data_IF_067203251552
#
_entry.id   IF_067203251552
#
_cell.length_a   1.000
_cell.length_b   1.000
_cell.length_c   1.000
_cell.angle_alpha   90.00
_cell.angle_beta   90.00
_cell.angle_gamma   90.00
#
_symmetry.space_group_name_H-M   'P 1'
#
loop_
_entity.id
_entity.type
_entity.pdbx_description
1 polymer ?
#
# COMPACT_ATOMS: atom_id res chain seq x y z
N UNK A 1 53.83 -43.41 -62.52
CA UNK A 1 53.26 -44.25 -61.26
C UNK A 1 52.32 -43.60 -60.31
N UNK A 2 51.58 -44.29 -59.83
CA UNK A 2 50.19 -43.96 -58.70
C UNK A 2 50.65 -43.09 -58.05
N UNK A 3 49.91 -41.84 -57.97
CA UNK A 3 49.87 -41.06 -56.34
C UNK A 3 48.42 -41.00 -56.29
N UNK A 4 47.50 -42.10 -55.03
CA UNK A 4 46.33 -41.64 -54.60
C UNK A 4 46.24 -40.26 -54.21
N UNK A 5 44.72 -40.34 -54.63
CA UNK A 5 44.01 -38.81 -53.73
C UNK A 5 43.45 -39.60 -52.36
N UNK A 6 44.00 -38.31 -51.35
CA UNK A 6 43.57 -38.51 -50.09
C UNK A 6 42.36 -37.51 -49.98
N UNK A 7 41.10 -37.99 -49.91
CA UNK A 7 39.77 -37.18 -49.52
C UNK A 7 40.11 -36.61 -48.26
N UNK A 8 39.83 -35.19 -47.77
CA UNK A 8 39.85 -34.65 -46.98
C UNK A 8 38.08 -34.09 -46.01
N UNK A 9 37.38 -34.99 -45.36
CA UNK A 9 36.18 -34.40 -44.88
C UNK A 9 36.13 -33.61 -44.09
N UNK A 10 35.73 -32.60 -44.06
CA UNK A 10 35.57 -31.47 -42.95
C UNK A 10 34.06 -32.11 -42.27
N UNK A 11 33.68 -32.30 -40.88
CA UNK A 11 32.64 -32.30 -40.60
C UNK A 11 32.24 -30.90 -39.96
N UNK A 12 31.45 -30.35 -40.09
CA UNK A 12 30.95 -29.15 -39.77
C UNK A 12 29.73 -29.55 -38.72
N UNK A 13 30.01 -29.09 -37.55
CA UNK A 13 29.27 -29.27 -36.56
C UNK A 13 27.70 -28.44 -36.29
N UNK A 14 27.26 -28.04 -36.92
CA UNK A 14 25.80 -27.35 -36.95
C UNK A 14 25.27 -27.27 -35.42
N UNK A 15 24.91 -26.79 -34.71
CA UNK A 15 24.47 -27.15 -33.04
C UNK A 15 23.44 -26.29 -33.23
N UNK A 16 22.20 -26.81 -33.70
CA UNK A 16 21.32 -26.18 -33.30
C UNK A 16 20.65 -25.88 -32.16
N UNK A 17 20.80 -24.97 -31.75
CA UNK A 17 20.01 -24.75 -30.36
C UNK A 17 18.56 -24.39 -30.51
N UNK A 18 17.78 -25.64 -29.84
CA UNK A 18 16.28 -25.08 -29.57
C UNK A 18 16.53 -24.38 -28.60
N UNK A 19 15.86 -22.79 -28.68
CA UNK A 19 15.59 -21.86 -27.33
C UNK A 19 14.02 -22.51 -27.33
N UNK A 20 13.97 -23.25 -26.51
CA UNK A 20 12.21 -23.83 -25.89
C UNK A 20 11.89 -22.37 -25.39
N UNK A 21 11.17 -21.30 -26.31
CA UNK A 21 10.48 -20.12 -26.05
C UNK A 21 8.80 -20.76 -25.49
N UNK A 22 9.36 -21.14 -24.06
CA UNK A 22 7.77 -21.75 -22.90
C UNK A 22 6.93 -20.65 -22.85
N UNK A 23 6.41 -20.25 -23.64
CA UNK A 23 5.20 -18.93 -22.96
C UNK A 23 4.64 -19.01 -21.66
N UNK A 24 4.91 -18.14 -21.01
CA UNK A 24 4.85 -18.18 -20.22
C UNK A 24 3.34 -17.98 -19.49
N UNK A 25 2.39 -18.82 -19.38
CA UNK A 25 0.85 -18.08 -19.24
C UNK A 25 0.67 -17.12 -18.25
N UNK A 26 -0.14 -16.36 -18.91
CA UNK A 26 -0.79 -15.39 -18.19
C UNK A 26 -1.22 -15.61 -16.31
N UNK A 27 -0.17 -14.94 -15.52
CA UNK A 27 -1.12 -14.88 -14.14
C UNK A 27 -2.73 -14.82 -14.00
N UNK A 28 -3.30 -15.65 -12.98
CA UNK A 28 -4.86 -15.56 -12.97
C UNK A 28 -4.96 -14.32 -11.84
N UNK A 29 -3.91 -13.63 -11.57
CA UNK A 29 -3.84 -12.07 -10.33
C UNK A 29 -2.91 -11.87 -10.03
N UNK A 30 -2.60 -10.94 -9.56
CA UNK A 30 -1.55 -10.43 -8.49
C UNK A 30 -2.06 -10.34 -7.12
N UNK A 31 -1.01 -11.10 -6.00
CA UNK A 31 -1.53 -10.43 -4.45
C UNK A 31 -0.70 -9.72 -4.01
N UNK A 32 -1.05 -8.85 -3.55
CA UNK A 32 -0.29 -7.87 -2.29
C UNK A 32 0.00 -8.23 -1.49
N UNK A 33 0.82 -9.03 -0.43
CA UNK A 33 0.69 -9.52 1.24
C UNK A 33 1.51 -8.23 1.84
N UNK A 34 1.12 -7.72 2.40
CA UNK A 34 0.79 -6.79 3.50
C UNK A 34 0.93 -6.96 4.85
N UNK A 35 1.63 -6.29 5.88
CA UNK A 35 1.95 -6.56 7.19
C UNK A 35 2.09 -5.33 7.71
N UNK A 36 0.97 -5.01 8.24
CA UNK A 36 1.79 -3.69 9.16
C UNK A 36 1.38 -4.06 11.04
N UNK A 37 1.67 -2.95 11.25
CA UNK A 37 2.66 -2.87 12.64
C UNK A 37 3.67 -3.41 13.55
N UNK A 38 4.31 -3.66 12.38
CA UNK A 38 6.03 -4.20 12.55
C UNK A 38 6.85 -2.67 12.73
N UNK A 39 8.00 -2.47 12.77
CA UNK A 39 9.25 -4.33 13.20
C UNK A 39 9.12 -3.98 14.62
N UNK A 40 8.47 -5.93 14.66
CA UNK A 40 8.52 -6.42 16.24
C UNK A 40 8.98 -8.18 15.62
N UNK A 41 9.94 -8.57 17.13
CA UNK A 41 10.43 -9.91 16.37
C UNK A 41 9.47 -10.94 16.26
N UNK A 42 8.66 -11.05 16.21
CA UNK A 42 8.04 -12.00 15.08
C UNK A 42 7.87 -11.61 13.65
N UNK A 43 7.97 -10.64 13.18
CA UNK A 43 8.34 -10.11 11.36
C UNK A 43 9.79 -11.15 11.04
N UNK A 44 10.60 -11.69 12.06
CA UNK A 44 11.36 -11.81 11.35
C UNK A 44 11.06 -13.31 10.91
N UNK A 45 10.76 -14.15 11.97
CA UNK A 45 9.65 -15.61 11.17
C UNK A 45 9.18 -15.70 9.77
N UNK A 46 8.38 -14.67 9.66
CA UNK A 46 7.46 -14.09 8.80
C UNK A 46 8.51 -13.98 7.18
N UNK A 47 9.08 -13.10 7.26
CA UNK A 47 10.45 -12.68 6.69
C UNK A 47 11.19 -13.54 5.94
N UNK A 48 11.95 -14.79 6.97
CA UNK A 48 12.55 -15.97 6.51
C UNK A 48 11.48 -16.82 5.37
N UNK A 49 10.06 -16.91 5.77
CA UNK A 49 9.31 -17.73 5.06
C UNK A 49 8.86 -17.54 3.69
N UNK A 50 8.62 -15.92 3.45
CA UNK A 50 8.61 -15.17 2.21
C UNK A 50 10.21 -15.36 1.80
N UNK A 51 10.99 -15.14 1.84
CA UNK A 51 12.49 -15.86 1.49
C UNK A 51 12.31 -16.80 1.32
N UNK A 52 12.10 -17.93 1.93
CA UNK A 52 11.99 -19.14 1.34
C UNK A 52 10.98 -19.66 0.18
N UNK A 53 9.84 -19.33 0.14
CA UNK A 53 9.37 -19.14 -0.76
C UNK A 53 9.58 -18.07 -1.86
N UNK A 54 10.32 -17.51 -2.13
CA UNK A 54 10.62 -16.12 -3.29
C UNK A 54 9.61 -15.40 -3.14
N UNK A 55 9.10 -14.74 -2.77
CA UNK A 55 8.23 -13.74 -2.47
C UNK A 55 8.18 -12.36 -2.02
N UNK A 56 8.61 -11.19 -2.24
CA UNK A 56 8.04 -9.84 -1.20
C UNK A 56 7.04 -9.60 -1.22
N UNK A 57 6.95 -8.82 -0.48
CA UNK A 57 5.86 -8.21 0.43
C UNK A 57 5.96 -6.14 1.09
N UNK A 58 5.03 -6.04 1.83
CA UNK A 58 5.15 -4.94 1.79
C UNK A 58 4.63 -4.75 3.93
N UNK A 59 5.41 -4.12 4.02
CA UNK A 59 5.46 -4.07 5.48
C UNK A 59 5.10 -2.60 5.87
N UNK A 60 4.12 -2.09 6.45
CA UNK A 60 3.87 -1.08 6.98
C UNK A 60 4.36 -0.98 8.33
N UNK A 61 5.52 -0.38 8.56
CA UNK A 61 5.87 -0.28 10.15
C UNK A 61 5.66 1.41 11.32
N UNK A 62 5.49 0.85 12.46
CA UNK A 62 5.39 2.10 13.51
C UNK A 62 6.94 2.07 14.18
N UNK A 63 7.58 3.01 13.89
CA UNK A 63 8.85 3.72 14.49
C UNK A 63 9.16 3.48 15.88
N UNK A 64 7.74 3.59 16.91
CA UNK A 64 7.67 3.33 17.98
C UNK A 64 8.63 2.01 18.88
N UNK A 65 8.46 0.96 18.11
CA UNK A 65 8.92 -0.57 18.61
C UNK A 65 10.38 -0.52 18.70
N UNK A 66 11.22 0.26 17.85
CA UNK A 66 12.55 0.75 17.85
C UNK A 66 13.13 1.17 19.08
N UNK A 67 12.10 1.96 19.71
CA UNK A 67 12.33 2.80 20.93
C UNK A 67 11.81 1.78 21.89
N UNK A 68 11.42 0.85 22.21
CA UNK A 68 10.55 0.21 23.22
C UNK A 68 9.53 0.36 23.53
N UNK A 69 8.58 1.17 23.24
CA UNK A 69 7.35 1.60 23.78
C UNK A 69 6.11 0.76 23.07
N UNK A 70 5.87 0.26 22.13
CA UNK A 70 5.46 -0.35 21.42
C UNK A 70 4.24 -1.62 22.12
N UNK A 71 4.65 -1.65 23.38
CA UNK A 71 3.75 -2.71 24.25
C UNK A 71 3.92 -4.62 23.61
N UNK A 72 5.05 -5.32 22.55
CA UNK A 72 4.72 -6.20 21.92
C UNK A 72 6.56 -6.62 22.37
N UNK A 73 6.57 -7.62 21.44
CA UNK A 73 8.12 -8.44 21.72
C UNK A 73 8.70 -7.66 20.32
N UNK A 74 9.85 -6.80 21.64
CA UNK A 74 10.19 -5.87 19.90
C UNK A 74 11.44 -5.46 20.60
N UNK A 75 12.59 -6.62 21.46
CA UNK A 75 13.43 -6.87 22.11
C UNK A 75 14.27 -6.57 20.59
N UNK A 76 13.99 -7.26 18.96
CA UNK A 76 14.63 -7.34 17.82
C UNK A 76 14.36 -6.66 16.61
N UNK A 77 13.78 -5.79 16.84
CA UNK A 77 12.84 -4.78 16.39
C UNK A 77 13.62 -4.12 15.21
N UNK A 78 14.72 -3.37 15.53
CA UNK A 78 16.07 -3.01 14.29
C UNK A 78 16.74 -3.84 13.74
N UNK A 79 16.61 -5.49 14.19
CA UNK A 79 17.07 -6.93 13.46
C UNK A 79 16.11 -7.08 12.36
N UNK A 80 14.45 -7.36 12.87
CA UNK A 80 13.83 -6.64 11.66
C UNK A 80 13.31 -6.19 10.76
N UNK A 81 13.73 -4.87 11.09
CA UNK A 81 13.73 -3.75 10.32
C UNK A 81 15.00 -4.15 9.17
N UNK A 82 16.20 -4.70 9.84
CA UNK A 82 17.09 -4.36 9.05
C UNK A 82 17.16 -5.74 7.71
N UNK A 83 16.63 -6.82 8.11
CA UNK A 83 16.08 -8.11 7.70
C UNK A 83 15.20 -7.70 6.10
N UNK A 84 14.26 -6.74 6.53
CA UNK A 84 13.24 -6.62 5.78
C UNK A 84 13.75 -5.79 4.48
N UNK A 85 14.42 -4.99 4.92
CA UNK A 85 15.97 -4.13 4.21
C UNK A 85 16.38 -4.76 3.15
N UNK A 86 17.37 -5.84 3.58
CA UNK A 86 18.40 -6.32 3.20
C UNK A 86 17.89 -7.64 2.14
N UNK A 87 16.73 -8.15 2.41
CA UNK A 87 16.26 -9.61 2.13
C UNK A 87 15.04 -8.47 0.85
N UNK A 88 15.47 -6.93 0.26
CA UNK A 88 14.48 -6.66 -0.59
C UNK A 88 12.77 -6.68 -0.40
N UNK A 89 12.07 -6.56 0.92
CA UNK A 89 10.89 -6.56 1.21
C UNK A 89 10.53 -4.49 1.13
N UNK A 90 9.35 -3.66 0.61
CA UNK A 90 8.98 -3.14 0.83
C UNK A 90 8.71 -2.82 2.58
N UNK A 91 9.49 -1.17 2.60
CA UNK A 91 9.63 -1.01 3.92
C UNK A 91 8.44 0.49 3.96
N UNK A 92 7.48 0.29 4.15
CA UNK A 92 6.17 1.86 4.04
C UNK A 92 5.76 2.41 5.07
N UNK A 93 5.59 3.50 5.49
CA UNK A 93 4.78 4.26 6.47
C UNK A 93 3.72 3.80 7.39
N UNK A 94 3.63 3.28 8.57
CA UNK A 94 2.41 3.73 9.41
C UNK A 94 2.42 4.39 10.36
N UNK A 95 2.50 5.68 10.08
CA UNK A 95 3.07 6.97 11.55
C UNK A 95 4.13 5.99 12.51
N UNK A 96 4.00 6.98 13.20
CA UNK A 96 5.56 6.44 14.12
C UNK A 96 4.69 5.73 15.32
N UNK A 97 3.42 5.82 16.09
CA UNK A 97 2.89 5.36 17.59
C UNK A 97 1.33 4.86 17.00
N UNK A 98 1.16 4.26 15.53
CA UNK A 98 0.06 3.87 15.38
C UNK A 98 -1.38 4.88 15.98
N UNK A 99 -1.15 5.95 15.83
CA UNK A 99 -2.32 7.29 16.59
C UNK A 99 -2.19 7.38 18.19
N UNK A 100 -1.73 6.21 18.80
CA UNK A 100 -2.08 6.14 20.13
C UNK A 100 -1.60 6.77 20.85
N UNK A 101 -1.10 8.19 20.72
CA UNK A 101 -0.99 9.54 21.36
C UNK A 101 -2.62 10.16 21.33
N UNK A 102 -3.56 9.73 20.67
CA UNK A 102 -4.77 9.93 20.73
C UNK A 102 -5.75 9.05 21.44
N UNK A 103 -5.55 7.97 22.33
CA UNK A 103 -5.76 7.14 22.85
C UNK A 103 -5.67 7.62 24.43
N UNK A 104 -4.51 8.27 24.98
CA UNK A 104 -4.42 8.31 26.10
C UNK A 104 -4.26 10.22 26.55
N UNK A 105 -4.71 10.54 27.60
CA UNK A 105 -4.18 12.23 28.50
C UNK A 105 -2.86 12.17 27.41
N UNK A 106 -1.97 11.96 27.80
CA UNK A 106 -0.54 12.26 27.78
C UNK A 106 0.18 11.08 27.45
N UNK A 107 0.83 11.06 25.68
CA UNK A 107 1.64 10.50 25.24
C UNK A 107 3.06 10.29 26.59
N UNK A 108 2.95 8.87 26.52
CA UNK A 108 4.67 8.17 27.33
C UNK A 108 4.88 6.84 26.45
N UNK A 109 6.08 6.73 27.19
CA UNK A 109 6.42 5.40 26.84
C UNK A 109 5.71 3.86 27.78
N UNK A 110 4.29 4.20 28.25
CA UNK A 110 3.25 3.03 28.72
C UNK A 110 1.86 3.43 28.20
N UNK A 111 1.67 4.12 27.21
CA UNK A 111 0.85 4.50 26.27
C UNK A 111 -0.02 3.57 25.81
N UNK A 112 1.43 3.02 25.18
CA UNK A 112 0.62 1.45 24.38
C UNK A 112 -0.12 0.58 25.38
N UNK A 113 0.26 0.35 26.19
CA UNK A 113 -0.26 -0.90 27.50
C UNK A 113 -1.23 -0.21 27.99
N UNK A 114 -1.20 1.02 28.01
CA UNK A 114 -2.63 1.76 28.48
C UNK A 114 -3.78 1.99 27.64
N UNK A 115 -3.60 2.16 26.27
CA UNK A 115 -4.27 1.72 24.98
C UNK A 115 -4.91 0.29 24.89
N UNK A 116 -4.16 -0.64 24.95
CA UNK A 116 -4.04 -1.64 25.29
C UNK A 116 -5.31 -2.46 26.00
N UNK A 117 -5.03 -1.64 27.51
CA UNK A 117 -5.94 -2.28 28.75
C UNK A 117 -7.10 -1.89 28.10
N UNK A 118 -7.68 -0.51 27.73
CA UNK A 118 -8.97 -0.09 27.37
C UNK A 118 -9.53 -0.53 26.00
N UNK A 119 -8.22 -1.19 25.47
CA UNK A 119 -8.84 -1.55 23.78
C UNK A 119 -9.73 -0.40 23.32
N UNK A 120 -9.14 1.20 23.55
CA UNK A 120 -9.80 2.37 23.00
C UNK A 120 -9.48 2.57 21.54
N UNK A 121 -8.35 1.93 21.22
CA UNK A 121 -7.18 2.26 19.43
C UNK A 121 -8.44 2.80 18.71
N UNK A 122 -9.82 2.39 18.63
CA UNK A 122 -10.77 2.85 17.20
C UNK A 122 -11.80 3.94 18.25
N UNK A 123 -11.30 4.75 18.68
CA UNK A 123 -11.98 5.64 19.78
C UNK A 123 -11.26 7.22 19.90
N UNK A 124 -12.05 7.80 19.26
CA UNK A 124 -11.01 9.40 19.09
C UNK A 124 -9.46 8.96 18.17
N UNK A 125 -9.09 8.12 17.51
CA UNK A 125 -8.23 7.97 17.03
C UNK A 125 -6.92 8.81 15.98
N UNK A 126 -8.11 9.21 15.49
CA UNK A 126 -7.58 10.70 14.53
C UNK A 126 -8.25 12.23 15.95
N UNK A 127 -7.57 13.23 15.41
CA UNK A 127 -7.94 14.64 16.15
C UNK A 127 -7.48 15.50 15.94
N UNK A 128 -6.42 16.39 15.99
CA UNK A 128 -5.20 17.26 15.19
C UNK A 128 -5.29 16.48 13.82
N UNK A 129 -5.62 17.19 12.86
CA UNK A 129 -4.79 16.03 11.22
C UNK A 129 -3.65 17.00 11.02
N UNK A 130 -3.17 18.14 11.86
CA UNK A 130 -1.92 18.49 11.61
C UNK A 130 -0.75 17.56 12.39
N UNK A 131 -1.11 17.17 13.27
CA UNK A 131 0.02 16.41 14.70
C UNK A 131 -0.49 15.05 14.13
N UNK A 132 -1.38 14.64 13.88
CA UNK A 132 -1.82 12.90 13.04
C UNK A 132 -0.88 12.84 11.95
N UNK A 133 -0.66 14.05 10.90
CA UNK A 133 0.49 13.60 9.72
C UNK A 133 1.70 14.02 10.03
N UNK A 134 2.07 14.73 11.47
CA UNK A 134 3.35 14.92 11.85
C UNK A 134 3.85 13.59 12.28
N UNK A 135 2.83 12.38 12.75
CA UNK A 135 3.10 11.31 13.49
C UNK A 135 4.63 10.21 12.04
N UNK A 136 3.49 10.85 10.79
CA UNK A 136 4.10 9.61 9.61
C UNK A 136 5.56 10.60 9.16
N UNK A 137 6.16 11.90 9.44
CA UNK A 137 7.18 12.73 9.74
C UNK A 137 8.10 12.19 10.81
N UNK A 138 7.74 11.89 11.93
CA UNK A 138 8.42 11.52 13.28
C UNK A 138 8.63 10.03 12.80
N UNK A 139 8.05 9.13 11.93
CA UNK A 139 8.26 7.31 11.98
C UNK A 139 9.57 7.36 10.25
N UNK A 140 9.43 8.35 9.89
CA UNK A 140 10.88 8.63 9.09
C UNK A 140 12.03 9.23 9.98
N UNK A 141 11.33 10.07 10.68
CA UNK A 141 13.23 10.55 11.51
C UNK A 141 13.60 9.54 12.51
N UNK A 142 12.56 8.59 13.05
CA UNK A 142 13.04 7.78 13.86
C UNK A 142 13.76 6.16 13.54
N UNK A 143 12.64 6.02 11.86
CA UNK A 143 13.81 4.78 11.04
C UNK A 143 15.09 5.55 10.49
N UNK A 144 14.96 6.61 10.20
CA UNK A 144 16.80 6.93 10.08
C UNK A 144 17.57 7.11 11.22
N UNK A 145 16.97 7.55 12.53
CA UNK A 145 18.05 7.78 13.11
C UNK A 145 18.47 6.48 13.75
N UNK A 146 17.57 5.24 13.48
CA UNK A 146 18.16 3.61 14.11
C UNK A 146 18.87 3.18 12.78
N UNK A 147 18.94 3.58 11.52
CA UNK A 147 19.52 3.09 10.40
C UNK A 147 19.88 4.23 9.58
N UNK A 148 21.17 5.09 10.04
CA UNK A 148 21.28 6.12 9.12
C UNK A 148 21.45 5.76 7.37
N UNK A 149 21.85 5.05 7.05
CA UNK A 149 21.78 4.70 5.47
C UNK A 149 20.32 4.06 5.04
N UNK A 150 19.06 4.35 6.15
CA UNK A 150 17.87 3.79 5.19
C UNK A 150 17.30 4.36 3.66
N UNK A 151 18.05 5.16 3.80
CA UNK A 151 17.38 5.75 2.33
C UNK A 151 18.26 5.76 0.99
N UNK A 152 19.49 4.44 1.35
CA UNK A 152 20.64 4.14 -0.13
C UNK A 152 19.42 2.42 -0.35
N UNK A 153 18.60 1.91 0.29
CA UNK A 153 17.88 0.84 0.17
C UNK A 153 16.77 1.05 -0.72
N UNK A 154 16.37 1.05 -2.20
CA UNK A 154 15.67 1.17 -3.09
C UNK A 154 14.52 0.77 -2.44
N UNK A 155 13.53 -0.26 -1.97
CA UNK A 155 12.65 -1.10 -0.89
C UNK A 155 12.35 0.02 0.28
N UNK A 156 12.81 0.87 0.30
CA UNK A 156 12.57 2.04 1.48
C UNK A 156 11.88 2.97 0.64
N UNK A 157 10.59 2.69 1.26
CA UNK A 157 9.01 3.78 0.35
C UNK A 157 8.50 4.61 1.75
N UNK A 158 9.59 4.64 3.09
CA UNK A 158 8.34 5.17 4.07
C UNK A 158 8.14 6.86 3.72
N UNK A 159 8.91 7.39 2.80
CA UNK A 159 8.33 8.96 2.13
C UNK A 159 7.23 9.07 1.02
N UNK A 160 7.04 8.18 0.71
CA UNK A 160 6.24 8.35 -0.33
C UNK A 160 5.02 6.75 -0.22
N UNK A 161 4.90 6.00 0.08
CA UNK A 161 3.85 4.83 0.34
C UNK A 161 3.68 4.91 1.84
N UNK A 162 2.24 4.81 2.24
CA UNK A 162 2.23 5.33 3.46
C UNK A 162 0.29 4.36 3.57
N UNK A 163 0.15 3.63 5.09
CA UNK A 163 -1.62 3.19 5.10
C UNK A 163 -1.44 3.69 6.57
N UNK A 164 -2.82 4.59 6.55
CA UNK A 164 -3.57 5.24 8.00
C UNK A 164 -3.82 3.59 8.47
N UNK A 165 -3.44 4.08 10.00
CA UNK A 165 -3.96 3.15 11.59
C UNK A 165 -5.30 3.23 10.99
N UNK A 166 -5.55 2.01 11.47
CA UNK A 166 -7.41 1.41 11.75
C UNK A 166 -8.28 1.65 10.21
N UNK A 167 -7.36 2.46 9.43
CA UNK A 167 -8.47 2.88 8.58
C UNK A 167 -8.31 2.34 6.91
N UNK A 168 -9.25 2.19 6.19
CA UNK A 168 -9.31 1.32 4.87
C UNK A 168 -9.27 2.84 3.89
N UNK A 169 -8.06 3.31 3.68
CA UNK A 169 -8.61 4.52 2.82
C UNK A 169 -7.54 4.70 1.71
N UNK A 170 -7.66 5.11 0.89
CA UNK A 170 -6.89 5.02 -0.86
C UNK A 170 -6.76 6.31 -1.36
N UNK A 171 -5.43 6.57 -1.75
CA UNK A 171 -4.53 7.45 -2.22
C UNK A 171 -3.79 7.34 -3.67
N UNK A 172 -4.62 6.58 -4.75
CA UNK A 172 -3.74 5.97 -5.59
C UNK A 172 -3.11 6.60 -6.30
N UNK A 173 -4.34 7.82 -7.33
CA UNK A 173 -4.53 8.57 -8.25
C UNK A 173 -5.71 9.58 -8.44
N UNK A 174 -5.47 10.59 -9.21
CA UNK A 174 -6.56 11.68 -8.73
C UNK A 174 -8.08 11.25 -8.84
N UNK A 175 -8.04 10.03 -9.94
CA UNK A 175 -9.47 9.38 -9.91
C UNK A 175 -9.71 7.86 -9.08
N UNK A 176 -8.78 7.78 -8.59
CA UNK A 176 -8.35 6.67 -7.58
C UNK A 176 -8.27 7.03 -6.16
N UNK A 177 -9.28 7.34 -5.17
CA UNK A 177 -9.49 7.76 -4.02
C UNK A 177 -10.30 7.11 -2.80
N UNK A 178 -10.42 6.61 -2.11
CA UNK A 178 -11.87 6.21 -1.07
C UNK A 178 -11.30 6.20 0.42
N UNK A 179 -12.35 6.18 1.14
CA UNK A 179 -12.45 6.48 2.73
C UNK A 179 -12.58 5.49 3.55
N UNK A 180 -12.23 5.68 4.18
CA UNK A 180 -12.90 4.38 5.66
C UNK A 180 -13.79 4.70 6.42
N UNK A 181 -15.09 5.40 5.88
CA UNK A 181 -16.18 6.62 6.52
C UNK A 181 -16.70 6.05 7.82
N UNK A 182 -16.78 5.06 8.26
CA UNK A 182 -16.59 4.38 9.31
C UNK A 182 -15.33 3.41 9.99
N UNK A 183 -14.12 3.92 9.76
CA UNK A 183 -12.88 3.32 10.31
C UNK A 183 -12.88 3.48 11.97
N UNK A 184 -13.19 4.52 12.26
CA UNK A 184 -12.54 5.01 13.26
C UNK A 184 -14.04 5.98 14.21
N UNK A 185 -14.35 6.09 15.35
CA UNK A 185 -15.05 6.67 16.35
C UNK A 185 -15.11 7.35 17.17
N UNK A 186 -16.36 8.27 17.65
CA UNK A 186 -15.90 9.09 18.42
C UNK A 186 -16.50 8.73 19.91
N UNK A 187 -17.66 7.61 20.15
CA UNK A 187 -17.72 7.16 21.17
C UNK A 187 -18.12 5.66 21.20
N UNK A 188 -18.31 5.24 20.39
CA UNK A 188 -18.70 3.75 20.37
C UNK A 188 -17.72 2.31 19.04
N UNK A 189 -17.17 1.54 19.80
CA UNK A 189 -16.91 0.57 19.02
C UNK A 189 -17.98 0.09 18.30
N UNK A 190 -17.28 -0.61 17.33
CA UNK A 190 -18.38 -1.24 16.36
C UNK A 190 -19.35 -2.62 16.75
N UNK A 191 -18.70 -3.17 17.70
CA UNK A 191 -19.40 -4.24 18.71
C UNK A 191 -20.18 -3.81 20.07
N UNK A 192 -20.17 -2.74 20.17
CA UNK A 192 -20.91 -2.31 21.24
C UNK A 192 -22.27 -1.81 21.17
N UNK A 193 -23.02 -2.31 22.14
CA UNK A 193 -24.56 -1.42 22.01
C UNK A 193 -24.63 -0.16 21.66
N UNK A 194 -25.46 0.34 20.89
CA UNK A 194 -25.35 1.87 20.86
C UNK A 194 -24.65 2.37 19.48
N UNK A 195 -23.48 1.67 18.94
CA UNK A 195 -22.74 1.99 17.46
C UNK A 195 -23.43 2.22 16.75
N UNK A 196 -23.55 3.33 15.75
CA UNK A 196 -24.01 3.75 14.73
C UNK A 196 -22.70 4.55 13.57
N UNK A 197 -22.82 4.01 12.77
CA UNK A 197 -22.16 4.56 11.23
C UNK A 197 -23.09 5.08 10.27
N UNK A 198 -23.09 6.29 10.48
CA UNK A 198 -23.58 6.99 9.27
C UNK A 198 -22.67 7.47 8.15
N UNK A 199 -22.27 6.57 6.75
CA UNK A 199 -21.24 7.38 5.93
C UNK A 199 -21.43 8.62 5.35
N UNK A 200 -22.58 9.47 5.21
CA UNK A 200 -23.07 10.57 5.01
C UNK A 200 -22.97 11.74 6.07
N UNK A 201 -22.37 11.24 7.61
CA UNK A 201 -22.10 12.29 8.62
C UNK A 201 -21.19 11.73 8.97
N UNK A 202 -19.65 11.31 8.97
CA UNK A 202 -18.99 10.43 9.85
C UNK A 202 -18.37 10.95 10.52
N UNK A 203 -18.01 10.45 11.76
CA UNK A 203 -17.34 10.62 13.14
C UNK A 203 -16.40 12.00 12.99
N UNK A 204 -16.30 12.50 13.98
CA UNK A 204 -15.33 13.90 13.57
C UNK A 204 -13.69 12.90 13.82
N UNK A 205 -13.11 11.77 14.29
CA UNK A 205 -12.49 11.69 13.76
C UNK A 205 -12.24 11.05 12.41
N UNK A 206 -13.12 10.05 11.86
CA UNK A 206 -12.90 10.01 10.35
C UNK A 206 -12.72 11.03 9.65
N UNK A 207 -12.92 12.42 9.88
CA UNK A 207 -13.18 13.36 8.80
C UNK A 207 -11.59 13.70 9.29
N UNK A 208 -11.12 13.78 11.00
CA UNK A 208 -9.78 13.89 10.77
C UNK A 208 -9.03 13.08 10.35
N UNK A 209 -9.11 11.99 10.25
CA UNK A 209 -8.08 10.98 9.24
C UNK A 209 -7.74 11.36 7.54
N UNK A 210 -9.57 11.77 6.81
CA UNK A 210 -9.29 12.54 5.46
C UNK A 210 -8.79 13.70 5.50
N UNK A 211 -8.54 14.57 6.70
CA UNK A 211 -7.75 15.53 6.73
C UNK A 211 -6.02 15.14 6.28
N UNK A 212 -5.63 13.82 7.31
CA UNK A 212 -4.78 13.48 7.76
C UNK A 212 -4.24 12.72 6.31
N UNK A 213 -4.94 11.68 5.55
CA UNK A 213 -4.49 11.62 4.33
C UNK A 213 -4.33 12.88 2.90
N UNK A 214 -5.32 13.70 2.98
CA UNK A 214 -4.90 15.12 2.34
C UNK A 214 -3.35 15.75 2.60
N UNK A 215 -3.23 15.94 3.84
CA UNK A 215 -1.98 16.79 3.90
C UNK A 215 -0.89 15.54 3.60
N UNK A 216 -0.60 14.33 3.61
CA UNK A 216 0.16 13.54 3.35
C UNK A 216 0.06 13.27 1.90
N UNK A 217 -0.38 13.21 1.56
CA UNK A 217 -0.81 12.91 -0.19
C UNK A 217 0.00 14.72 -0.53
N UNK A 218 -0.55 15.59 -0.30
CA UNK A 218 0.10 16.94 -0.65
C UNK A 218 2.06 16.49 -0.16
N UNK A 219 1.96 15.95 0.10
CA UNK A 219 3.77 15.60 0.97
C UNK A 219 4.31 14.73 -0.31
N UNK A 220 3.41 14.37 -1.51
CA UNK A 220 3.66 13.15 -2.53
C UNK A 220 3.69 11.26 -1.80
N UNK A 221 2.65 11.29 -0.84
CA UNK A 221 2.39 10.19 -0.25
C UNK A 221 1.43 9.56 -1.37
N UNK A 222 1.22 8.38 -1.57
CA UNK A 222 0.18 7.02 -2.17
C UNK A 222 -0.15 6.62 -0.63
N UNK A 223 -1.44 6.55 -0.48
CA UNK A 223 -2.22 5.35 0.10
C UNK A 223 -2.82 4.06 -0.33
N UNK A 224 -2.88 3.29 0.21
CA UNK A 224 -3.60 1.77 -0.38
C UNK A 224 -4.11 1.17 1.29
N UNK A 225 -5.04 1.21 0.79
CA UNK A 225 -6.26 0.41 1.79
C UNK A 225 -5.78 -1.43 1.70
N UNK A 226 -6.71 -2.32 1.78
CA UNK A 226 -7.11 -3.83 1.62
C UNK A 226 -7.90 -4.06 1.01
N UNK A 227 -8.37 -5.41 0.40
CA UNK A 227 -9.10 -6.31 -0.34
C UNK A 227 -10.11 -7.05 0.72
N UNK A 228 -8.62 -7.64 1.30
CA UNK A 228 -8.99 -8.86 2.39
C UNK A 228 -8.40 -8.53 3.52
N UNK A 229 -8.44 -9.57 4.68
CA UNK A 229 -7.63 -9.12 6.05
C UNK A 229 -7.40 -10.23 6.62
N UNK A 230 -6.26 -10.85 6.70
CA UNK A 230 -6.45 -12.19 7.20
C UNK A 230 -6.01 -12.32 9.02
N UNK A 231 -7.00 -12.38 9.32
CA UNK A 231 -7.05 -12.70 10.48
C UNK A 231 -7.84 -13.42 11.33
N UNK A 232 -8.01 -13.50 12.82
CA UNK A 232 -8.58 -14.47 13.35
C UNK A 232 -10.29 -14.68 12.87
N UNK A 233 -10.53 -15.60 12.56
CA UNK A 233 -12.06 -16.12 12.65
C UNK A 233 -12.84 -15.70 13.57
N UNK A 234 -12.17 -16.08 14.63
CA UNK A 234 -12.82 -15.65 16.53
C UNK A 234 -12.16 -14.99 17.13
N UNK A 235 -12.14 -13.87 17.45
CA UNK A 235 -12.10 -12.95 18.53
C UNK A 235 -12.31 -13.30 19.80
N UNK A 236 -12.83 -13.55 19.62
CA UNK A 236 -14.15 -14.28 21.47
C UNK A 236 -13.17 -15.02 22.10
N UNK A 237 -12.59 -16.11 21.66
CA UNK A 237 -12.16 -17.29 22.12
C UNK A 237 -10.40 -16.47 22.82
N UNK A 238 -10.57 -17.89 23.87
CA UNK A 238 -8.89 -18.45 24.30
C UNK A 238 -8.01 -18.36 23.17
N UNK A 239 -6.60 -17.45 22.96
CA UNK A 239 -5.69 -17.81 22.16
C UNK A 239 -6.27 -17.38 20.76
N UNK A 240 -6.90 -15.90 19.99
CA UNK A 240 -7.62 -15.77 19.22
C UNK A 240 -6.53 -16.03 17.84
N UNK A 241 -5.14 -16.11 18.05
CA UNK A 241 -4.93 -16.26 17.07
C UNK A 241 -4.44 -17.72 16.21
N UNK A 242 -4.97 -18.20 17.77
CA UNK A 242 -4.70 -19.77 16.75
C UNK A 242 -6.09 -19.39 15.93
N UNK A 243 -7.02 -19.29 15.58
CA UNK A 243 -8.51 -19.27 15.01
C UNK A 243 -8.22 -18.53 13.68
N UNK A 244 -6.73 -18.09 12.97
CA UNK A 244 -6.38 -17.38 12.14
C UNK A 244 -6.67 -18.47 10.70
N UNK A 245 -7.22 -17.71 9.80
CA UNK A 245 -8.11 -19.08 8.87
C UNK A 245 -6.88 -19.81 8.18
N UNK A 246 -7.54 -20.74 7.79
CA UNK A 246 -6.82 -21.75 7.26
C UNK A 246 -6.68 -21.53 6.06
N UNK A 247 -5.17 -22.12 5.38
CA UNK A 247 -4.65 -21.46 4.44
C UNK A 247 -5.65 -21.83 2.99
N UNK A 248 -6.09 -22.87 2.54
CA UNK A 248 -6.97 -23.34 1.80
C UNK A 248 -8.52 -22.25 1.81
N UNK A 249 -8.72 -22.18 2.48
CA UNK A 249 -9.91 -21.09 2.98
C UNK A 249 -9.36 -19.65 2.92
N UNK A 250 -9.15 -19.57 3.20
CA UNK A 250 -8.20 -18.06 3.13
C UNK A 250 -7.86 -17.99 1.18
N UNK A 251 -6.93 -18.78 0.99
CA UNK A 251 -7.14 -18.47 -0.69
C UNK A 251 -8.54 -18.41 -1.15
N UNK A 252 -9.19 -19.10 -1.04
CA UNK A 252 -10.95 -18.74 -0.86
C UNK A 252 -11.07 -17.34 -1.22
N UNK A 253 -11.18 -16.81 0.07
CA UNK A 253 -11.45 -15.34 0.26
C UNK A 253 -11.01 -14.60 -0.62
N UNK A 254 -9.45 -14.64 -0.96
CA UNK A 254 -8.62 -14.07 -2.07
C UNK A 254 -9.13 -14.00 -3.44
N UNK A 255 -9.28 -15.48 -3.88
CA UNK A 255 -10.25 -15.80 -5.33
C UNK A 255 -11.61 -14.96 -5.14
N UNK A 256 -12.44 -14.99 -3.46
CA UNK A 256 -13.93 -14.01 -4.31
C UNK A 256 -13.07 -12.89 -4.26
N UNK A 257 -12.15 -12.16 -3.83
CA UNK A 257 -11.95 -10.63 -3.60
C UNK A 257 -11.53 -9.83 -5.35
N UNK A 258 -10.95 -10.82 -6.26
CA UNK A 258 -10.72 -10.42 -7.43
C UNK A 258 -11.78 -9.80 -8.49
N UNK A 259 -11.51 -8.41 -8.45
CA UNK A 259 -12.12 -7.89 -9.34
C UNK A 259 -14.48 -7.78 -8.90
N UNK A 260 -14.37 -8.05 -7.40
CA UNK A 260 -15.36 -7.52 -7.09
C UNK A 260 -15.80 -6.58 -5.69
N UNK A 261 -14.50 -5.56 -6.15
CA UNK A 261 -14.49 -4.21 -5.28
C UNK A 261 -14.87 -4.79 -3.76
N UNK A 262 -14.31 -5.90 -3.16
CA UNK A 262 -14.11 -6.11 -2.08
C UNK A 262 -14.23 -5.22 -0.79
N UNK A 263 -13.27 -4.36 -0.92
CA UNK A 263 -13.33 -2.85 0.01
C UNK A 263 -14.76 -2.53 0.13
N UNK A 264 -15.66 -2.44 -0.62
CA UNK A 264 -16.82 -1.69 -0.43
C UNK A 264 -18.02 -3.06 0.16
N UNK A 265 -17.71 -4.51 0.50
CA UNK A 265 -18.37 -5.22 0.84
C UNK A 265 -17.63 -6.17 1.90
N UNK A 266 -16.22 -6.24 2.39
CA UNK A 266 -15.76 -6.42 3.84
C UNK A 266 -16.07 -6.00 4.61
N UNK A 267 -16.09 -7.18 5.97
CA UNK A 267 -16.63 -7.36 7.08
C UNK A 267 -15.64 -7.39 8.07
N UNK A 268 -15.78 -6.19 9.19
CA UNK A 268 -16.36 -5.48 9.30
C UNK A 268 -16.33 -4.18 9.17
N UNK A 269 -17.80 -3.54 9.58
CA UNK A 269 -18.42 -2.32 8.99
C UNK A 269 -16.92 -1.17 8.95
N UNK A 270 -16.49 -0.87 10.13
CA UNK A 270 -14.82 -0.19 10.26
C UNK A 270 -13.66 -0.34 9.33
N UNK A 271 -13.81 -1.89 8.68
CA UNK A 271 -13.01 -2.28 7.48
C UNK A 271 -13.08 -1.64 6.24
N UNK A 272 -14.97 -1.25 5.63
CA UNK A 272 -15.19 -0.68 4.82
C UNK A 272 -14.29 0.47 3.81
N UNK A 273 -14.19 0.64 2.90
CA UNK A 273 -14.07 1.91 1.88
C UNK A 273 -15.74 1.70 0.82
N UNK A 274 -16.36 3.12 1.52
CA UNK A 274 -17.92 2.77 1.49
C UNK A 274 -17.66 3.18 -0.53
N UNK A 275 -17.17 4.58 -0.54
CA UNK A 275 -17.01 5.18 -1.94
C UNK A 275 -15.46 4.94 -2.75
N UNK A 276 -14.86 3.66 -2.16
CA UNK A 276 -14.10 2.60 -3.35
C UNK A 276 -14.84 3.35 -4.62
N UNK A 277 -14.21 3.15 -5.83
CA UNK A 277 -14.22 3.12 -7.55
C UNK A 277 -14.25 1.85 -7.99
N UNK A 278 -15.49 1.12 -7.41
CA UNK A 278 -15.17 -0.21 -7.95
C UNK A 278 -15.03 -0.38 -9.55
N UNK A 279 -13.94 -0.75 -10.41
CA UNK A 279 -14.32 -1.09 -11.66
C UNK A 279 -12.68 0.16 -12.40
N UNK A 280 -11.82 0.18 -11.38
CA UNK A 280 -10.68 1.27 -11.59
C UNK A 280 -10.04 0.15 -12.04
N UNK A 281 -9.15 0.68 -13.16
CA UNK A 281 -8.87 0.15 -13.58
C UNK A 281 -6.88 -0.28 -13.01
N UNK A 282 -6.56 0.24 -12.07
CA UNK A 282 -5.14 0.35 -12.13
C UNK A 282 -6.09 -0.84 -10.41
N UNK A 283 -7.23 -1.31 -10.54
CA UNK A 283 -7.32 -2.11 -9.08
C UNK A 283 -7.59 -3.89 -9.91
N UNK A 284 -8.10 -3.84 -10.89
CA UNK A 284 -8.09 -4.73 -11.55
C UNK A 284 -7.13 -5.72 -11.96
N UNK A 285 -7.67 -7.14 -11.24
CA UNK A 285 -6.66 -8.07 -11.21
C UNK A 285 -5.68 -8.34 -10.26
N UNK A 286 -6.07 -7.20 -9.36
CA UNK A 286 -5.12 -7.42 -8.05
C UNK A 286 -6.13 -7.55 -6.96
N UNK A 287 -5.40 -8.06 -5.68
CA UNK A 287 -5.69 -8.03 -4.42
C UNK A 287 -4.69 -7.56 -3.32
N UNK A 288 -4.88 -7.13 -2.76
CA UNK A 288 -4.10 -6.64 -0.94
C UNK A 288 -4.43 -7.02 -0.36
N UNK A 289 -4.03 -8.49 0.43
CA UNK A 289 -3.80 -8.96 2.02
C UNK A 289 -3.31 -8.17 2.91
N UNK A 290 -4.32 -7.34 3.69
CA UNK A 290 -3.80 -6.97 5.50
C UNK A 290 -3.63 -8.13 5.88
N UNK A 291 -2.54 -8.57 6.66
CA UNK A 291 -2.40 -9.17 8.23
C UNK A 291 -1.15 -7.90 8.89
N UNK A 292 -1.30 -9.10 10.55
CA UNK A 292 -0.59 -7.95 11.34
C UNK A 292 0.80 -9.24 11.81
N UNK A 293 1.72 -8.88 11.76
CA UNK A 293 3.22 -9.37 12.41
C UNK A 293 2.52 -10.42 13.61
N UNK A 294 2.27 -9.49 14.72
CA UNK A 294 1.78 -10.22 15.62
C UNK A 294 1.07 -11.11 16.05
N UNK A 295 0.35 -11.80 14.50
CA UNK A 295 -0.68 -12.87 14.61
C UNK A 295 0.42 -14.48 14.35
N UNK A 296 1.59 -14.11 14.20
CA UNK A 296 2.52 -15.05 14.03
C UNK A 296 3.41 -15.32 14.94
N UNK A 297 3.01 -14.94 16.47
CA UNK A 297 4.21 -14.88 17.66
C UNK A 297 3.25 -16.27 18.69
N UNK A 298 3.95 -16.87 19.18
CA UNK A 298 3.65 -17.82 20.44
C UNK A 298 3.86 -16.61 21.28
N UNK A 299 2.87 -16.45 22.11
CA UNK A 299 2.48 -14.95 22.83
C UNK A 299 1.25 -14.79 23.08
N UNK A 300 1.16 -13.50 24.07
CA UNK A 300 -0.07 -12.85 24.56
C UNK A 300 -1.32 -13.05 23.86
N UNK A 301 -1.61 -13.22 22.33
CA UNK A 301 -2.60 -13.58 21.26
C UNK A 301 -2.84 -15.49 21.44
N UNK A 302 -2.21 -15.90 21.78
CA UNK A 302 -1.82 -17.32 21.46
C UNK A 302 -0.94 -17.98 20.41
N UNK A 303 -0.78 -19.31 20.06
CA UNK A 303 0.14 -20.04 19.31
C UNK A 303 0.26 -19.28 18.22
N UNK A 304 0.50 -18.59 17.44
CA UNK A 304 0.66 -17.85 16.19
C UNK A 304 2.00 -18.79 15.56
N UNK A 305 2.90 -18.18 16.13
CA UNK A 305 4.39 -19.15 15.18
C UNK A 305 4.14 -20.58 14.97
N UNK A 306 3.53 -21.47 16.01
CA UNK A 306 3.36 -22.48 16.27
C UNK A 306 2.15 -23.36 15.01
N UNK A 307 1.19 -22.26 15.08
CA UNK A 307 -0.33 -22.83 14.15
C UNK A 307 -0.17 -21.66 12.88
N UNK A 308 0.14 -20.28 12.81
CA UNK A 308 0.25 -19.81 11.34
C UNK A 308 0.97 -19.14 10.76
N UNK A 309 2.40 -19.78 11.26
CA UNK A 309 3.85 -20.00 9.90
C UNK A 309 3.29 -20.81 9.02
N UNK A 310 2.90 -21.98 9.84
CA UNK A 310 2.86 -23.30 8.99
C UNK A 310 1.68 -22.47 7.73
N UNK A 311 0.82 -21.79 8.35
CA UNK A 311 -0.63 -21.37 7.26
C UNK A 311 -0.23 -20.51 6.07
N UNK A 312 1.11 -19.34 6.80
CA UNK A 312 1.37 -18.63 5.62
C UNK A 312 2.16 -19.55 4.52
N UNK A 313 3.10 -20.43 4.80
CA UNK A 313 4.02 -21.24 4.22
C UNK A 313 3.25 -21.71 2.88
N UNK A 314 1.95 -22.31 3.52
CA UNK A 314 0.90 -23.41 2.46
C UNK A 314 0.30 -22.42 1.58
N UNK A 315 -0.20 -21.16 2.31
CA UNK A 315 -0.98 -19.99 1.60
C UNK A 315 -0.24 -19.75 0.18
N UNK A 316 1.25 -19.25 0.54
CA UNK A 316 1.93 -19.22 -0.36
C UNK A 316 2.60 -19.59 -1.70
N UNK A 317 2.48 -21.47 -1.09
CA UNK A 317 2.93 -22.69 -2.18
C UNK A 317 1.58 -22.60 -3.41
N UNK A 318 0.16 -22.89 -2.50
CA UNK A 318 -0.92 -23.10 -2.98
C UNK A 318 -1.51 -21.68 -3.72
N UNK A 319 -1.08 -20.73 -3.45
CA UNK A 319 -1.60 -19.72 -4.44
C UNK A 319 -0.75 -19.39 -5.57
N UNK A 320 0.51 -19.71 -5.53
CA UNK A 320 1.46 -19.77 -6.68
C UNK A 320 1.18 -20.64 -7.60
N UNK A 321 0.45 -22.29 -6.82
CA UNK A 321 0.44 -23.28 -7.96
C UNK A 321 -0.98 -22.95 -8.46
N UNK A 322 -1.79 -22.55 -7.77
CA UNK A 322 -3.22 -21.83 -8.48
C UNK A 322 -2.82 -21.06 -9.42
N UNK A 323 -1.63 -20.50 -10.24
CA UNK A 323 -1.54 -19.18 -11.66
C UNK A 323 -1.30 -17.88 -11.02
N UNK A 324 -1.48 -17.93 -9.52
CA UNK A 324 -0.99 -16.25 -8.67
C UNK A 324 0.12 -15.75 -8.79
N UNK A 325 0.16 -14.49 -9.08
CA UNK A 325 1.89 -14.30 -8.74
C UNK A 325 1.92 -12.66 -7.58
N UNK A 326 2.73 -13.16 -6.84
CA UNK A 326 2.78 -11.95 -5.67
C UNK A 326 3.78 -10.49 -5.76
N UNK A 327 3.54 -9.55 -5.52
CA UNK A 327 4.17 -8.30 -5.93
C UNK A 327 4.06 -7.63 -4.46
N UNK A 328 5.07 -6.40 -4.48
CA UNK A 328 4.77 -5.27 -3.56
C UNK A 328 4.17 -4.23 -4.00
N UNK A 329 3.50 -3.59 -3.25
CA UNK A 329 2.73 -2.05 -3.08
C UNK A 329 3.51 -0.56 -3.77
N UNK A 330 5.10 -1.04 -4.08
CA UNK A 330 5.40 0.29 -4.58
C UNK A 330 5.45 -0.86 -6.06
N UNK A 331 5.17 -1.39 -6.39
CA UNK A 331 5.01 -1.79 -8.30
C UNK A 331 3.02 -2.01 -8.57
N UNK A 332 2.52 -1.52 -7.13
CA UNK A 332 0.75 -1.50 -7.51
C UNK A 332 0.81 -0.50 -8.87
N UNK A 333 1.22 0.32 -8.97
CA UNK A 333 1.25 1.61 -10.09
C UNK A 333 2.60 0.58 -11.36
N UNK A 334 2.39 0.13 -12.31
CA UNK A 334 3.55 -0.46 -12.92
C UNK A 334 4.06 1.04 -13.87
N UNK A 335 5.74 0.32 -13.28
CA UNK A 335 6.50 1.39 -13.70
C UNK A 335 6.67 1.48 -15.08
N UNK A 336 7.40 2.96 -16.02
CA UNK A 336 7.31 3.69 -16.87
C UNK A 336 8.46 2.66 -17.98
N UNK A 337 8.10 1.92 -18.80
CA UNK A 337 9.09 1.15 -19.21
C UNK A 337 8.91 1.13 -21.21
N UNK A 338 10.38 1.93 -21.11
CA UNK A 338 10.45 2.20 -23.03
C UNK A 338 10.42 1.10 -24.16
N UNK A 339 10.17 1.02 -24.85
CA UNK A 339 9.04 -0.01 -25.69
C UNK A 339 8.02 -0.50 -25.65
N UNK A 340 7.53 -0.07 -24.40
CA UNK A 340 6.28 -0.77 -24.04
C UNK A 340 4.99 0.22 -24.89
N UNK A 341 3.71 -0.31 -25.54
CA UNK A 341 2.72 -0.05 -25.96
C UNK A 341 1.91 0.46 -24.77
N UNK A 342 1.45 1.66 -24.98
CA UNK A 342 0.37 2.45 -23.73
C UNK A 342 -0.95 2.56 -24.63
N UNK A 343 -2.02 1.80 -23.63
CA UNK A 343 -3.14 2.68 -24.60
C UNK A 343 -3.55 3.59 -23.57
N UNK A 344 -4.44 5.00 -24.25
CA UNK A 344 -5.19 6.12 -23.78
C UNK A 344 -5.79 5.36 -22.15
N UNK A 345 -5.66 6.17 -21.40
CA UNK A 345 -5.89 5.84 -19.42
C UNK A 345 -4.72 4.88 -19.37
N UNK A 346 -4.08 4.59 -19.51
CA UNK A 346 -3.24 3.42 -18.72
C UNK A 346 -2.17 4.70 -18.14
N UNK A 347 -2.29 3.87 -16.87
CA UNK A 347 -1.07 4.36 -15.64
C UNK A 347 0.05 3.81 -15.27
N UNK A 348 0.66 4.57 -15.21
CA UNK A 348 2.52 4.59 -15.26
C UNK A 348 2.88 5.43 -13.66
N UNK A 349 4.07 4.60 -13.24
CA UNK A 349 4.73 5.62 -12.31
C UNK A 349 6.11 5.27 -13.10
N UNK A 350 6.69 7.14 -12.79
CA UNK A 350 8.15 7.66 -12.73
C UNK A 350 8.44 8.62 -11.93
N UNK A 351 9.64 8.28 -11.19
CA UNK A 351 10.01 9.01 -10.13
C UNK A 351 9.30 9.30 -9.37
N UNK A 352 8.55 8.22 -8.84
CA UNK A 352 6.88 8.58 -7.98
C UNK A 352 5.96 9.63 -8.03
N UNK A 353 6.36 9.76 -9.30
CA UNK A 353 4.62 10.42 -9.36
C UNK A 353 4.24 9.26 -10.54
N UNK A 354 2.79 9.67 -10.58
CA UNK A 354 1.88 9.06 -11.06
C UNK A 354 1.71 9.74 -12.68
N UNK A 355 1.16 8.88 -13.37
CA UNK A 355 0.73 9.26 -14.88
C UNK A 355 -0.11 8.56 -15.41
N UNK A 356 -1.12 9.45 -16.19
CA UNK A 356 -2.07 8.46 -17.65
C UNK A 356 -1.73 8.97 -18.78
N UNK A 357 -1.30 7.94 -19.53
CA UNK A 357 -1.52 8.33 -20.53
C UNK A 357 -2.79 8.59 -21.46
N UNK A 358 -2.59 10.12 -22.41
CA UNK A 358 -3.37 10.82 -23.02
C UNK A 358 -3.91 10.34 -24.06
N UNK A 359 -3.21 9.53 -24.45
CA UNK A 359 -3.34 9.18 -26.72
C UNK A 359 -2.67 7.45 -26.24
N UNK A 360 -2.60 6.94 -27.08
CA UNK A 360 -2.12 5.31 -27.64
C UNK A 360 -0.83 5.96 -28.24
N UNK A 361 0.28 4.92 -27.82
CA UNK A 361 1.38 5.58 -28.29
C UNK A 361 2.46 4.34 -27.99
N UNK A 362 3.59 4.22 -28.43
CA UNK A 362 4.48 3.37 -27.81
C UNK A 362 5.84 4.47 -27.52
N UNK A 363 6.31 4.04 -26.28
CA UNK A 363 7.22 4.56 -25.40
C UNK A 363 8.85 4.43 -25.94
N UNK A 364 9.19 6.21 -25.92
CA UNK A 364 11.08 6.15 -26.16
C UNK A 364 11.23 6.54 -25.21
N UNK A 365 12.60 6.38 -25.02
CA UNK A 365 13.36 7.14 -23.84
C UNK A 365 13.31 9.25 -23.95
N UNK A 366 13.17 9.56 -25.16
CA UNK A 366 13.17 10.76 -25.06
C UNK A 366 12.18 11.32 -24.82
N UNK A 367 10.27 10.58 -24.85
CA UNK A 367 9.54 10.85 -24.14
C UNK A 367 8.68 10.52 -23.14
N UNK A 368 9.63 10.18 -21.95
CA UNK A 368 9.45 9.83 -20.91
C UNK A 368 8.21 10.92 -20.15
N UNK A 369 7.25 10.19 -19.35
CA UNK A 369 6.15 11.67 -18.32
C UNK A 369 6.93 12.55 -18.23
N UNK A 370 5.97 13.40 -17.88
CA UNK A 370 6.72 14.71 -17.34
C UNK A 370 5.81 15.89 -17.25
N UNK A 371 6.50 17.31 -16.45
CA UNK A 371 5.44 18.26 -16.58
C UNK A 371 5.11 18.66 -18.22
N UNK A 372 5.53 18.39 -18.86
CA UNK A 372 5.47 19.40 -20.02
C UNK A 372 4.76 17.91 -21.03
N UNK A 373 4.88 16.98 -21.05
CA UNK A 373 4.57 16.14 -21.87
C UNK A 373 3.38 16.01 -22.03
N UNK A 374 2.78 16.10 -23.96
CA UNK A 374 1.91 15.82 -24.26
C UNK A 374 0.89 14.01 -24.27
N UNK A 375 2.46 13.58 -24.09
CA UNK A 375 1.71 12.11 -24.28
C UNK A 375 1.20 11.59 -22.95
N UNK A 376 1.51 12.18 -21.64
CA UNK A 376 1.27 12.03 -20.13
C UNK A 376 0.90 13.01 -19.58
N UNK A 377 -0.22 13.05 -19.26
CA UNK A 377 -1.09 13.92 -18.00
C UNK A 377 -0.60 13.00 -16.20
N UNK A 378 -0.06 14.27 -15.25
CA UNK A 378 0.16 13.79 -13.78
C UNK A 378 -1.29 13.28 -13.41
N UNK A 379 -1.35 12.56 -12.55
CA UNK A 379 -2.29 11.95 -12.25
C UNK A 379 -2.30 11.55 -10.77
N UNK A 380 -1.31 11.70 -9.75
CA UNK A 380 -1.07 12.14 -8.42
C UNK A 380 -2.45 12.59 -7.76
N UNK A 381 -2.81 11.87 -6.60
CA UNK A 381 -4.43 12.22 -5.64
C UNK A 381 -3.77 13.65 -5.33
N UNK A 382 -2.99 14.64 -5.83
CA UNK A 382 -2.73 15.69 -4.95
C UNK A 382 -4.36 17.09 -4.78
N UNK A 383 -4.25 17.57 -3.85
CA UNK A 383 -5.16 18.66 -3.77
C UNK A 383 -4.50 20.38 -4.05
N UNK A 384 -3.09 20.21 -4.42
CA UNK A 384 -2.60 21.34 -4.62
C UNK A 384 -2.62 21.50 -6.21
N UNK A 385 -2.75 22.75 -6.37
CA UNK A 385 -2.61 22.59 -7.93
C UNK A 385 -1.20 22.35 -8.38
N UNK A 386 -0.99 21.61 -9.88
CA UNK A 386 -0.06 20.89 -9.92
C UNK A 386 -0.15 21.22 -11.78
N UNK A 387 1.01 21.09 -12.41
CA UNK A 387 1.34 21.45 -14.07
C UNK A 387 0.43 19.97 -14.31
N UNK A 388 -0.09 20.12 -15.97
CA UNK A 388 -0.04 19.10 -16.43
C UNK A 388 -0.99 17.77 -15.90
N UNK A 389 -2.27 18.16 -14.66
CA UNK A 389 -2.55 17.64 -14.52
C UNK A 389 -4.09 17.74 -15.56
N UNK A 390 -5.50 16.99 -15.61
CA UNK A 390 -6.16 17.19 -15.91
C UNK A 390 -7.32 16.97 -15.40
N UNK A 391 -7.82 18.51 -15.24
CA UNK A 391 -8.50 18.88 -14.15
C UNK A 391 -10.33 18.69 -14.77
N UNK A 392 -10.72 18.26 -14.09
CA UNK A 392 -12.57 18.07 -14.38
C UNK A 392 -12.90 19.41 -13.90
N UNK A 393 -14.56 19.54 -14.26
CA UNK A 393 -15.41 20.63 -13.53
C UNK A 393 -15.86 20.28 -12.14
N UNK A 394 -15.89 21.19 -11.22
CA UNK A 394 -16.04 21.24 -9.91
C UNK A 394 -14.75 20.79 -9.24
N UNK A 395 -13.66 20.35 -9.61
CA UNK A 395 -12.46 19.79 -9.27
C UNK A 395 -11.94 21.26 -8.01
N UNK A 396 -11.62 20.95 -6.93
CA UNK A 396 -11.16 22.24 -5.63
C UNK A 396 -9.49 21.85 -5.50
N UNK A 397 -8.94 22.66 -5.85
CA UNK A 397 -7.44 22.72 -5.92
C UNK A 397 -7.26 24.16 -4.90
N UNK A 398 -5.80 23.63 -4.33
CA UNK A 398 -5.20 24.18 -3.07
C UNK A 398 -3.78 25.23 -4.05
N UNK A 399 -4.03 26.57 -3.73
CA UNK A 399 -3.00 27.25 -4.72
C UNK A 399 -2.47 28.83 -4.16
N UNK A 400 -1.15 29.35 -3.55
CA UNK A 400 -0.89 30.39 -2.66
C UNK A 400 -1.37 30.31 -1.22
N UNK A 401 -2.29 29.21 -0.47
CA UNK A 401 -3.19 29.21 0.27
C UNK A 401 -4.42 29.37 0.04
N UNK A 402 -5.24 29.83 -1.01
CA UNK A 402 -6.57 30.15 -1.31
C UNK A 402 -6.71 28.10 -2.66
N UNK A 403 -8.00 28.22 -1.96
CA UNK A 403 -8.66 27.50 -2.36
C UNK A 403 -9.26 27.75 -3.66
N UNK A 404 -9.84 27.16 -4.85
CA UNK A 404 -10.45 27.38 -5.87
C UNK A 404 -11.35 26.19 -6.30
N UNK A 405 -12.44 26.16 -6.82
CA UNK A 405 -12.96 25.55 -7.59
C UNK A 405 -12.64 25.94 -9.09
N UNK A 406 -12.92 24.43 -10.22
CA UNK A 406 -12.77 24.49 -11.16
C UNK A 406 -13.47 24.61 -12.11
N UNK A 407 -13.81 25.92 -13.00
CA UNK A 407 -15.29 26.12 -13.46
C UNK A 407 -15.49 25.65 -14.97
N UNK A 408 -14.50 24.90 -15.56
CA UNK A 408 -14.34 23.91 -16.93
C UNK A 408 -13.04 23.23 -17.06
N UNK A 409 -13.15 22.27 -17.35
CA UNK A 409 -12.42 20.97 -17.68
C UNK A 409 -11.03 21.49 -18.29
N UNK A 410 -10.09 21.31 -17.79
CA UNK A 410 -8.36 21.37 -18.91
C UNK A 410 -7.22 20.40 -18.67
N UNK A 411 -6.63 20.89 -19.04
CA UNK A 411 -5.18 20.50 -18.65
C UNK A 411 -4.31 21.78 -18.12
N UNK A 412 -3.76 21.53 -17.06
CA UNK A 412 -3.21 22.34 -16.22
C UNK A 412 -1.58 22.60 -17.15
N UNK A 413 -1.95 24.36 -17.54
CA UNK A 413 -0.22 24.82 -18.06
C UNK A 413 0.33 26.19 -16.79
N UNK A 414 1.89 25.94 -17.06
CA UNK A 414 2.15 26.89 -16.20
C UNK A 414 1.92 28.56 -15.74
N UNK A 415 1.53 29.05 -16.80
CA UNK A 415 0.39 30.22 -17.19
C UNK A 415 -0.98 30.22 -17.20
N UNK A 416 -1.38 29.17 -16.74
CA UNK A 416 -3.20 28.97 -16.55
C UNK A 416 -3.21 28.71 -14.98
N UNK A 417 -2.62 29.57 -14.25
CA UNK A 417 -2.69 29.56 -12.42
C UNK A 417 -3.72 30.00 -12.02
N UNK A 418 -4.02 29.54 -10.76
CA UNK A 418 -5.93 29.55 -10.25
C UNK A 418 -6.13 31.26 -10.04
N UNK A 419 -4.96 32.18 -9.95
CA UNK A 419 -5.12 33.43 -9.42
C UNK A 419 -5.01 34.65 -10.45
N UNK A 420 -4.82 33.90 -11.52
CA UNK A 420 -4.80 34.55 -12.87
C UNK A 420 -5.54 34.14 -13.95
N UNK A 421 -6.10 32.90 -13.83
CA UNK A 421 -7.31 32.76 -14.96
C UNK A 421 -9.01 32.13 -14.46
N UNK A 422 -9.82 33.49 -14.14
CA UNK A 422 -10.84 33.54 -13.88
C UNK A 422 -11.90 32.89 -14.62
N UNK A 423 -10.97 32.25 -15.85
CA UNK A 423 -12.67 31.31 -16.35
C UNK A 423 -11.97 29.95 -16.31
N UNK A 424 -11.31 29.86 -15.94
CA UNK A 424 -11.03 28.84 -15.39
C UNK A 424 -11.03 28.12 -14.46
N UNK A 425 -10.98 29.12 -13.07
CA UNK A 425 -10.67 28.92 -11.86
C UNK A 425 -12.25 29.61 -11.14
N UNK A 426 -12.56 29.45 -9.95
CA UNK A 426 -13.57 30.50 -8.97
C UNK A 426 -12.78 29.94 -7.64
N UNK A 427 -12.26 31.69 -6.67
CA UNK A 427 -11.76 31.58 -5.39
C UNK A 427 -13.03 30.97 -4.51
N UNK A 428 -12.89 29.93 -3.87
CA UNK A 428 -13.34 29.81 -2.72
C UNK A 428 -13.93 30.86 -1.28
#
# INVERSE_FOLDING_TARGET
>A
MNLNKSTLAVFCYSAILATSITAQAASKGTIYMTFDDGPIDATIPIVEIMNEAGVKGTFYVNGWHLDGIGDENEDRALEALQLLLDTGHTVANHSYNHMVHNCVEEFGPNSAAECNATGDHQINSYQDPVFDASMFDMNVTVLESYIPAINSYPNYKGKNLARLPYTNSWRVAKDFKGDGLCATSDDYKPWEPGYICDPAAPSNSVRASIGVAEILTNKNYQFHGWDVDWAPENWGIDMPANSLTEAEAFLGYVEAAFNTCAPTTIEPVNSKTQNFPCGTPLHADKVIVLTHAFLYEDGKRGMGATKNLPKLRKFLKIAKAAGYVFDTLDNYTPEWTVGTSYAKGDYVTLDNTLYTATVDHTAQADWAPSSTSSLWVNSMPLTVWTVNVSYDEGDVVTYKGARYVVNAAHISQPNWTPDNEPTLFSKL
#
